data_IF_237470516513
#
_entry.id   IF_237470516513
#
_cell.length_a   1.000
_cell.length_b   1.000
_cell.length_c   1.000
_cell.angle_alpha   90.00
_cell.angle_beta   90.00
_cell.angle_gamma   90.00
#
_symmetry.space_group_name_H-M   'P 1'
#
loop_
_entity.id
_entity.type
_entity.pdbx_description
1 polymer ?
#
# COMPACT_ATOMS: atom_id res chain seq x y z
N UNK A 1 4.73 -3.87 36.29
CA UNK A 1 3.70 -4.37 35.72
C UNK A 1 2.95 -4.63 36.15
N UNK A 2 1.79 -4.16 36.60
CA UNK A 2 0.77 -4.78 37.52
C UNK A 2 0.01 -5.83 37.47
N UNK A 3 -0.98 -6.67 38.14
CA UNK A 3 -1.51 -7.78 37.96
C UNK A 3 -2.63 -7.20 36.51
N UNK A 4 -3.29 -6.19 36.43
CA UNK A 4 -4.31 -5.61 35.57
C UNK A 4 -3.52 -5.31 34.16
N UNK A 5 -2.75 -4.76 34.23
CA UNK A 5 -1.58 -4.67 32.57
C UNK A 5 -1.24 -6.83 32.66
N UNK A 6 -1.21 -7.68 33.46
CA UNK A 6 -0.90 -8.76 32.88
C UNK A 6 -1.96 -9.49 32.17
N UNK A 7 -2.97 -9.63 33.14
CA UNK A 7 -4.40 -9.74 32.45
C UNK A 7 -5.28 -9.29 31.61
N UNK A 8 -4.88 -8.34 31.22
CA UNK A 8 -5.32 -7.14 29.65
C UNK A 8 -4.37 -7.77 28.61
N UNK A 9 -3.22 -8.07 28.73
CA UNK A 9 -1.85 -8.74 27.80
C UNK A 9 -2.30 -10.08 27.69
N UNK A 10 -2.87 -10.94 28.27
CA UNK A 10 -3.32 -12.04 28.57
C UNK A 10 -4.61 -12.83 27.92
N UNK A 11 -5.54 -12.04 28.08
CA UNK A 11 -6.74 -11.49 27.19
C UNK A 11 -7.03 -11.23 25.69
N UNK A 12 -5.92 -10.24 25.79
CA UNK A 12 -6.06 -9.75 23.92
C UNK A 12 -5.39 -10.48 23.08
N UNK A 13 -4.00 -11.28 23.60
CA UNK A 13 -3.14 -12.68 23.69
C UNK A 13 -3.99 -13.87 23.04
N UNK A 14 -5.16 -14.35 23.69
CA UNK A 14 -6.03 -14.94 23.48
C UNK A 14 -6.90 -14.69 22.64
N UNK A 15 -7.62 -13.58 22.52
CA UNK A 15 -8.10 -12.84 21.35
C UNK A 15 -7.62 -12.47 20.31
N UNK A 16 -6.82 -12.31 20.07
CA UNK A 16 -5.40 -12.76 18.74
C UNK A 16 -5.40 -13.96 18.49
N UNK A 17 -5.23 -14.68 18.89
CA UNK A 17 -5.07 -16.50 19.06
C UNK A 17 -6.94 -16.99 18.31
N UNK A 18 -7.53 -16.39 18.49
CA UNK A 18 -8.70 -17.03 18.24
C UNK A 18 -9.40 -15.76 16.52
N UNK A 19 -8.77 -15.27 16.03
CA UNK A 19 -9.15 -14.55 14.77
C UNK A 19 -9.58 -14.99 13.59
N UNK A 20 -9.39 -16.49 13.47
CA UNK A 20 -10.12 -17.25 12.44
C UNK A 20 -11.69 -17.81 12.82
N UNK A 21 -11.99 -17.47 14.10
CA UNK A 21 -13.12 -17.80 14.77
C UNK A 21 -13.90 -16.15 14.62
N UNK A 22 -13.41 -14.92 14.16
CA UNK A 22 -14.46 -13.92 14.07
C UNK A 22 -14.36 -13.31 13.25
N UNK A 23 -12.86 -13.42 12.02
CA UNK A 23 -12.58 -13.23 11.12
C UNK A 23 -13.76 -12.94 10.19
N UNK A 24 -14.55 -13.80 10.10
CA UNK A 24 -15.39 -13.97 8.70
C UNK A 24 -16.78 -13.01 9.26
N UNK A 25 -16.90 -13.31 10.92
CA UNK A 25 -18.20 -11.91 11.21
C UNK A 25 -17.92 -10.83 10.84
N UNK A 26 -16.13 -10.52 10.98
CA UNK A 26 -15.64 -9.25 11.00
C UNK A 26 -15.96 -8.58 9.20
N UNK A 27 -15.74 -9.76 8.57
CA UNK A 27 -15.82 -9.69 6.99
C UNK A 27 -17.24 -9.10 6.72
N UNK A 28 -18.24 -9.92 7.34
CA UNK A 28 -19.68 -10.13 6.94
C UNK A 28 -20.28 -8.75 7.21
N UNK A 29 -19.68 -8.07 8.46
CA UNK A 29 -19.85 -6.62 9.22
C UNK A 29 -19.29 -5.35 8.27
N UNK A 30 -18.40 -5.85 7.81
CA UNK A 30 -17.73 -4.82 6.76
C UNK A 30 -18.66 -4.51 5.60
N UNK A 31 -18.99 -5.89 4.98
CA UNK A 31 -19.65 -6.04 3.62
C UNK A 31 -21.30 -5.48 3.41
N UNK A 32 -21.66 -5.74 4.73
CA UNK A 32 -22.86 -5.18 5.25
C UNK A 32 -22.65 -3.18 5.10
N UNK A 33 -21.51 -2.94 5.58
CA UNK A 33 -21.77 -1.69 6.03
C UNK A 33 -21.10 -1.06 4.74
N UNK A 34 -20.06 -1.73 4.38
CA UNK A 34 -19.48 -0.98 2.77
C UNK A 34 -20.80 -0.86 1.42
N UNK A 35 -21.62 -1.96 1.61
CA UNK A 35 -22.92 -2.01 0.88
C UNK A 35 -23.80 -0.91 1.34
N UNK A 36 -24.28 -0.84 2.66
CA UNK A 36 -24.74 0.41 2.83
C UNK A 36 -23.70 1.74 2.10
N UNK A 37 -22.78 2.06 2.55
CA UNK A 37 -22.12 3.90 1.87
C UNK A 37 -22.29 3.26 0.17
N UNK A 38 -21.95 2.37 0.14
CA UNK A 38 -22.36 2.69 -1.57
C UNK A 38 -23.64 3.12 -1.80
N UNK A 39 -24.83 2.33 -1.29
CA UNK A 39 -26.13 2.22 -1.49
C UNK A 39 -26.59 4.14 -1.11
N UNK A 40 -25.77 4.37 -0.14
CA UNK A 40 -26.15 5.83 0.24
C UNK A 40 -25.06 6.73 -0.79
N UNK A 41 -23.86 6.65 -1.72
CA UNK A 41 -23.47 7.04 -2.71
C UNK A 41 -24.32 7.16 -4.16
N UNK A 42 -24.89 6.18 -4.08
CA UNK A 42 -25.57 6.00 -5.38
C UNK A 42 -26.88 6.66 -5.52
N UNK A 43 -27.62 6.81 -4.58
CA UNK A 43 -29.27 7.65 -3.64
C UNK A 43 -28.19 8.93 -3.96
N UNK A 44 -27.94 9.34 -3.32
CA UNK A 44 -26.94 10.84 -3.53
C UNK A 44 -26.38 11.24 -4.55
N UNK A 45 -26.07 10.36 -5.47
CA UNK A 45 -24.89 11.19 -6.57
C UNK A 45 -23.73 11.58 -6.35
N UNK A 46 -23.62 11.30 -5.37
CA UNK A 46 -22.09 11.50 -4.99
C UNK A 46 -20.80 10.73 -5.68
N UNK A 47 -19.92 11.64 -6.22
CA UNK A 47 -19.16 11.15 -6.78
C UNK A 47 -18.11 10.41 -6.09
N UNK A 48 -17.57 9.16 -6.50
CA UNK A 48 -16.77 8.07 -6.09
C UNK A 48 -15.54 8.28 -6.76
N UNK A 49 -14.93 9.37 -8.11
CA UNK A 49 -14.34 9.52 -8.78
C UNK A 49 -13.58 11.15 -8.97
N UNK A 50 -12.97 10.98 -8.97
CA UNK A 50 -12.05 12.87 -9.13
C UNK A 50 -13.31 13.53 -9.83
N UNK A 51 -13.14 14.79 -9.37
CA UNK A 51 -13.95 15.89 -9.86
C UNK A 51 -14.20 16.07 -11.38
N UNK A 52 -15.80 16.32 -11.67
CA UNK A 52 -16.68 16.16 -12.99
C UNK A 52 -17.65 15.15 -13.12
N UNK A 53 -19.11 16.04 -13.44
CA UNK A 53 -20.30 15.45 -13.51
C UNK A 53 -20.37 14.80 -14.70
N UNK A 54 -19.31 13.11 -14.11
CA UNK A 54 -19.38 12.45 -15.68
C UNK A 54 -20.82 11.55 -15.48
N UNK A 55 -21.90 11.21 -16.38
CA UNK A 55 -23.14 10.06 -16.14
C UNK A 55 -22.32 9.21 -15.87
N UNK A 56 -21.31 8.55 -15.70
CA UNK A 56 -20.91 7.39 -14.92
C UNK A 56 -20.60 7.33 -13.68
N UNK A 57 -20.93 8.54 -12.43
CA UNK A 57 -20.82 8.56 -11.39
C UNK A 57 -21.90 7.10 -10.73
N UNK A 58 -22.85 7.35 -10.74
CA UNK A 58 -23.85 6.32 -10.17
C UNK A 58 -23.74 4.60 -10.29
N UNK A 59 -22.87 4.87 -11.38
CA UNK A 59 -22.90 3.22 -12.11
C UNK A 59 -21.74 2.82 -10.58
N UNK A 60 -20.70 3.62 -10.52
CA UNK A 60 -19.46 3.15 -9.69
C UNK A 60 -20.26 3.18 -8.31
N UNK A 61 -21.40 3.49 -7.44
CA UNK A 61 -22.42 3.78 -6.19
C UNK A 61 -22.36 2.01 -6.57
N UNK A 62 -23.35 1.71 -7.62
CA UNK A 62 -23.54 0.34 -7.31
C UNK A 62 -22.67 -0.74 -7.98
N UNK A 63 -21.61 -0.60 -8.19
CA UNK A 63 -20.67 -1.43 -8.21
C UNK A 63 -20.02 -1.83 -6.55
N UNK A 64 -20.32 -0.38 -6.04
CA UNK A 64 -19.68 -0.99 -4.66
C UNK A 64 -20.54 -1.59 -3.65
N UNK A 65 -21.76 -1.27 -3.75
CA UNK A 65 -23.01 -2.24 -3.46
C UNK A 65 -22.62 -3.40 -3.98
N UNK A 66 -22.53 -4.10 -5.17
CA UNK A 66 -22.17 -5.18 -5.70
C UNK A 66 -21.50 -5.97 -4.75
N UNK A 67 -19.97 -5.15 -4.69
CA UNK A 67 -19.10 -5.92 -4.02
C UNK A 67 -19.47 -5.98 -2.40
N UNK A 68 -20.26 -5.25 -1.60
CA UNK A 68 -20.89 -5.42 -0.39
C UNK A 68 -21.61 -6.48 -0.12
N UNK A 69 -22.15 -6.89 -1.14
CA UNK A 69 -23.47 -7.69 -1.46
C UNK A 69 -22.53 -9.22 -1.48
N UNK A 70 -21.57 -8.97 -2.38
CA UNK A 70 -20.91 -10.61 -2.64
C UNK A 70 -20.09 -10.63 -1.36
N UNK A 71 -19.49 -9.90 -0.85
CA UNK A 71 -18.47 -9.65 0.78
C UNK A 71 -19.63 -10.34 1.40
N UNK A 72 -20.58 -10.11 1.88
CA UNK A 72 -21.87 -10.48 2.75
C UNK A 72 -22.07 -11.71 2.46
N UNK A 73 -22.29 -12.21 1.77
CA UNK A 73 -22.88 -13.71 0.96
C UNK A 73 -21.85 -14.67 0.69
N UNK A 74 -20.60 -14.23 0.51
CA UNK A 74 -19.67 -14.74 0.60
C UNK A 74 -19.11 -15.04 2.00
N UNK A 75 -18.78 -14.37 2.75
CA UNK A 75 -18.72 -14.33 4.66
C UNK A 75 -19.67 -15.00 5.00
N UNK A 76 -21.08 -15.15 4.62
CA UNK A 76 -21.67 -15.71 5.12
C UNK A 76 -22.43 -16.77 5.08
N UNK A 77 -21.37 -17.54 3.97
CA UNK A 77 -21.63 -18.98 3.41
C UNK A 77 -20.65 -19.20 4.04
N UNK A 78 -19.51 -18.84 4.16
CA UNK A 78 -18.03 -19.56 5.02
C UNK A 78 -18.44 -19.37 6.68
N UNK A 79 -20.03 -18.94 7.41
CA UNK A 79 -19.92 -18.70 8.60
C UNK A 79 -21.14 -20.42 8.28
N UNK A 80 -21.83 -20.55 7.31
CA UNK A 80 -22.82 -21.50 7.20
C UNK A 80 -21.95 -22.99 6.81
N UNK A 81 -21.23 -22.89 5.86
CA UNK A 81 -20.58 -24.14 5.40
C UNK A 81 -19.49 -24.50 5.52
N UNK A 82 -18.70 -23.38 6.23
CA UNK A 82 -17.40 -23.70 6.48
C UNK A 82 -16.45 -22.87 4.52
N UNK A 83 -15.76 -23.12 5.05
CA UNK A 83 -14.10 -22.36 3.73
C UNK A 83 -14.37 -23.23 2.97
N UNK A 84 -15.12 -23.28 2.11
CA UNK A 84 -15.38 -24.51 0.64
C UNK A 84 -14.34 -23.80 -0.78
N UNK A 85 -13.66 -24.74 -1.48
CA UNK A 85 -12.87 -24.12 -2.41
C UNK A 85 -13.37 -22.80 -3.28
N UNK A 86 -14.79 -23.05 -3.74
CA UNK A 86 -15.34 -22.14 -4.64
C UNK A 86 -15.48 -21.22 -3.64
N UNK A 87 -15.95 -20.71 -2.28
CA UNK A 87 -16.24 -19.85 -1.79
C UNK A 87 -14.47 -19.36 -1.05
N UNK A 88 -13.30 -19.92 -1.28
CA UNK A 88 -12.16 -19.04 -1.76
C UNK A 88 -12.13 -18.41 -2.63
N UNK A 89 -12.47 -19.16 -3.49
CA UNK A 89 -11.74 -17.92 -5.06
C UNK A 89 -12.67 -17.47 -4.77
N UNK A 90 -13.86 -16.75 -4.78
CA UNK A 90 -15.00 -16.12 -4.60
C UNK A 90 -14.51 -14.87 -3.55
N UNK A 91 -13.85 -15.25 -2.41
CA UNK A 91 -13.20 -14.52 -1.45
C UNK A 91 -12.05 -13.62 -1.87
N UNK A 92 -10.99 -14.41 -2.70
CA UNK A 92 -9.91 -13.57 -3.48
C UNK A 92 -10.12 -12.68 -4.42
N UNK A 93 -11.76 -13.44 -5.23
CA UNK A 93 -11.73 -11.91 -6.23
C UNK A 93 -12.14 -10.97 -5.44
N UNK A 94 -13.34 -10.94 -4.43
CA UNK A 94 -13.64 -10.28 -4.52
C UNK A 94 -13.05 -8.76 -3.37
N UNK A 95 -12.05 -9.91 -3.15
CA UNK A 95 -10.52 -9.33 -2.21
C UNK A 95 -9.63 -8.46 -3.34
N UNK A 96 -9.76 -8.89 -4.59
CA UNK A 96 -8.70 -8.05 -5.73
C UNK A 96 -9.76 -7.30 -6.50
N UNK A 97 -10.72 -6.97 -6.74
CA UNK A 97 -11.72 -6.11 -6.74
C UNK A 97 -11.45 -4.42 -5.98
N UNK A 98 -11.80 -5.45 -4.33
CA UNK A 98 -11.58 -3.96 -3.34
C UNK A 98 -10.07 -3.78 -3.21
N UNK A 99 -9.25 -4.53 -3.79
CA UNK A 99 -7.39 -3.69 -3.81
C UNK A 99 -7.71 -3.11 -5.71
N UNK A 100 -8.12 -3.42 -6.07
CA UNK A 100 -7.87 -2.43 -6.87
C UNK A 100 -8.84 -1.33 -6.63
N UNK A 101 -9.86 -1.19 -6.09
CA UNK A 101 -10.58 0.11 -5.40
C UNK A 101 -9.60 0.77 -4.21
N UNK A 102 -9.28 -0.02 -3.91
CA UNK A 102 -7.88 0.93 -2.59
C UNK A 102 -6.91 1.54 -3.22
N UNK A 103 -6.89 1.11 -4.75
CA UNK A 103 -5.37 0.94 -5.49
C UNK A 103 -4.71 2.08 -5.08
N UNK A 104 -5.48 3.80 -5.16
CA UNK A 104 -4.79 4.98 -4.70
C UNK A 104 -4.81 5.93 -3.35
N UNK A 105 -5.12 4.36 -2.45
CA UNK A 105 -5.16 5.01 -1.21
C UNK A 105 -3.97 5.73 -0.76
N UNK A 106 -3.51 5.30 -1.02
CA UNK A 106 -1.61 5.47 -0.85
C UNK A 106 -1.24 7.03 -0.68
N UNK A 107 -1.62 7.73 -2.60
CA UNK A 107 -1.57 8.97 -2.32
C UNK A 107 -2.37 9.99 -1.90
N UNK A 108 -3.88 9.20 -1.06
CA UNK A 108 -4.58 10.20 -0.59
C UNK A 108 -4.33 10.30 0.54
N UNK A 109 -3.09 9.17 1.11
CA UNK A 109 -2.88 9.17 2.54
C UNK A 109 -1.30 10.26 2.36
N UNK A 110 -0.55 10.09 1.50
CA UNK A 110 0.67 11.14 0.94
C UNK A 110 0.39 12.60 1.40
N UNK A 111 -0.71 12.70 0.50
CA UNK A 111 -0.91 14.05 0.47
C UNK A 111 -2.01 14.39 1.52
N UNK A 112 -2.66 13.73 2.15
CA UNK A 112 -2.90 14.49 3.97
C UNK A 112 -1.40 14.34 4.99
N UNK A 113 -0.77 13.33 4.60
CA UNK A 113 0.50 13.48 5.47
C UNK A 113 1.43 14.92 4.63
N UNK A 114 1.42 15.18 3.70
CA UNK A 114 2.03 16.53 3.22
C UNK A 114 1.28 17.96 3.81
N UNK A 115 0.02 17.93 4.06
CA UNK A 115 -0.58 18.90 4.31
C UNK A 115 -1.93 19.68 3.17
N UNK A 116 -1.55 18.41 2.09
CA UNK A 116 -2.71 19.17 1.02
C UNK A 116 -4.11 18.85 1.35
N UNK A 117 -5.17 18.95 0.75
CA UNK A 117 -6.77 18.80 1.18
C UNK A 117 -6.75 17.55 0.00
N UNK A 118 -8.13 16.62 1.18
CA UNK A 118 -8.92 15.83 0.13
C UNK A 118 -9.21 16.55 -0.78
N UNK A 119 -9.16 15.68 -2.30
CA UNK A 119 -9.92 15.68 -3.48
C UNK A 119 -11.50 15.75 -3.27
N UNK A 120 -11.90 14.63 -2.58
CA UNK A 120 -13.25 14.42 -2.40
C UNK A 120 -12.89 13.28 -1.24
N UNK A 121 -13.79 13.88 0.13
CA UNK A 121 -13.78 12.90 1.42
C UNK A 121 -14.58 11.08 0.65
N UNK A 122 -15.31 11.41 -0.43
CA UNK A 122 -16.38 10.04 -0.42
C UNK A 122 -15.46 9.33 -1.04
N UNK A 123 -14.68 9.67 -1.69
CA UNK A 123 -13.46 8.88 -3.06
C UNK A 123 -12.27 8.09 -1.69
N UNK A 124 -11.71 9.19 -0.73
CA UNK A 124 -10.77 8.57 0.26
C UNK A 124 -11.41 7.97 1.15
N UNK A 125 -12.53 8.10 1.55
CA UNK A 125 -13.44 6.89 2.54
C UNK A 125 -13.71 5.84 1.78
N UNK A 126 -14.43 5.75 0.30
CA UNK A 126 -14.39 4.25 -0.24
C UNK A 126 -13.15 4.10 -0.63
N UNK A 127 -11.87 4.27 -0.68
CA UNK A 127 -10.43 3.65 -0.63
C UNK A 127 -10.19 2.87 0.54
N UNK A 128 -11.07 3.44 1.50
CA UNK A 128 -10.26 3.58 2.94
C UNK A 128 -11.13 2.27 3.17
N UNK A 129 -11.87 2.09 3.18
CA UNK A 129 -13.31 0.79 2.91
C UNK A 129 -13.08 -0.39 2.51
N UNK A 130 -12.41 0.01 1.51
CA UNK A 130 -12.01 -0.95 0.43
C UNK A 130 -10.85 -1.69 0.59
N UNK A 131 -9.60 -0.80 1.51
CA UNK A 131 -8.63 -1.41 1.70
C UNK A 131 -8.98 -2.85 2.80
N UNK A 132 -9.38 -2.49 3.91
CA UNK A 132 -9.48 -2.51 5.12
C UNK A 132 -11.10 -4.22 4.85
N UNK A 133 -11.49 -3.59 3.30
CA UNK A 133 -12.32 -5.44 2.94
C UNK A 133 -11.43 -6.24 2.61
N UNK A 134 -10.43 -5.62 1.67
CA UNK A 134 -9.66 -6.16 1.49
C UNK A 134 -8.60 -7.26 2.07
N UNK A 135 -8.17 -6.67 3.21
CA UNK A 135 -7.58 -7.53 4.73
C UNK A 135 -8.12 -8.31 5.06
N UNK A 136 -9.94 -7.90 5.42
CA UNK A 136 -10.54 -8.84 6.01
C UNK A 136 -11.34 -10.04 5.23
N UNK A 137 -11.20 -9.89 3.88
CA UNK A 137 -11.34 -10.81 2.60
C UNK A 137 -10.43 -12.13 2.82
N UNK A 138 -8.82 -11.38 2.27
CA UNK A 138 -8.04 -11.81 2.47
C UNK A 138 -7.56 -13.05 3.56
N UNK A 139 -7.89 -12.43 5.01
CA UNK A 139 -7.99 -13.48 6.29
C UNK A 139 -8.87 -14.09 6.15
N UNK A 140 -10.02 -13.86 6.12
CA UNK A 140 -11.32 -14.68 5.60
C UNK A 140 -10.99 -15.80 4.59
N UNK A 141 -10.36 -15.70 3.73
CA UNK A 141 -9.72 -16.81 2.63
C UNK A 141 -8.52 -17.73 3.20
N UNK A 142 -7.94 -17.72 4.28
CA UNK A 142 -7.05 -17.77 5.07
C UNK A 142 -7.09 -18.46 6.18
N UNK A 143 -8.40 -18.66 6.65
CA UNK A 143 -8.49 -18.75 8.05
C UNK A 143 -8.58 -20.03 8.32
N UNK A 144 -8.38 -21.16 7.41
CA UNK A 144 -8.37 -22.66 7.71
C UNK A 144 -6.64 -22.86 7.99
N UNK A 145 -5.58 -22.15 8.15
CA UNK A 145 -4.86 -22.11 7.91
C UNK A 145 -4.38 -22.74 9.48
N UNK A 146 -4.16 -23.98 9.84
CA UNK A 146 -3.91 -24.15 10.92
C UNK A 146 -2.40 -23.26 11.75
N UNK A 147 -2.56 -22.70 13.00
CA UNK A 147 -1.44 -21.48 13.70
C UNK A 147 -0.21 -22.84 13.53
N UNK A 148 1.06 -22.02 12.83
CA UNK A 148 1.97 -22.46 12.36
C UNK A 148 2.40 -22.88 13.89
N UNK A 149 3.52 -23.79 14.35
CA UNK A 149 3.57 -23.72 15.74
C UNK A 149 5.05 -22.58 15.62
N UNK A 150 4.96 -22.69 17.12
CA UNK A 150 6.12 -21.73 18.20
C UNK A 150 7.30 -21.77 17.88
N UNK A 151 7.85 -22.52 16.75
CA UNK A 151 9.11 -22.44 16.82
C UNK A 151 9.71 -21.28 16.21
N UNK A 152 10.66 -20.90 16.73
CA UNK A 152 11.07 -19.82 16.47
C UNK A 152 12.87 -19.99 15.65
N UNK A 153 12.42 -19.37 14.66
CA UNK A 153 13.57 -19.23 13.52
C UNK A 153 14.78 -18.56 14.22
N UNK A 154 15.90 -19.05 13.76
CA UNK A 154 17.07 -18.07 13.61
C UNK A 154 16.99 -17.17 12.49
N UNK A 155 17.65 -15.72 13.19
CA UNK A 155 17.55 -14.64 11.80
C UNK A 155 18.51 -15.45 10.27
N UNK A 156 17.53 -15.01 9.56
CA UNK A 156 18.36 -15.56 8.18
C UNK A 156 18.95 -14.84 7.37
N UNK A 157 19.90 -15.07 6.21
CA UNK A 157 20.53 -13.93 5.42
C UNK A 157 19.32 -13.91 4.15
N UNK A 158 19.84 -13.17 3.76
CA UNK A 158 18.48 -12.82 2.34
C UNK A 158 19.61 -13.37 1.01
N UNK A 159 18.76 -14.05 0.18
CA UNK A 159 18.96 -14.75 -0.70
C UNK A 159 19.57 -13.05 -1.74
N UNK A 160 20.60 -13.96 -2.61
CA UNK A 160 21.40 -12.81 -3.30
C UNK A 160 20.65 -12.29 -4.54
N UNK A 161 19.75 -12.77 -5.28
CA UNK A 161 18.54 -11.67 -5.87
C UNK A 161 17.69 -10.93 -5.18
N UNK A 162 17.52 -11.03 -4.20
CA UNK A 162 16.70 -10.43 -3.51
C UNK A 162 17.26 -9.22 -2.88
N UNK A 163 18.57 -9.64 -2.60
CA UNK A 163 19.63 -8.16 -2.42
C UNK A 163 19.76 -7.04 -4.03
N UNK A 164 19.66 -8.17 -5.17
CA UNK A 164 19.68 -7.06 -6.13
C UNK A 164 18.70 -6.68 -6.79
N UNK A 165 17.60 -7.21 -6.24
CA UNK A 165 16.05 -6.44 -6.53
C UNK A 165 16.12 -5.12 -5.34
N UNK A 166 16.65 -4.94 -4.36
CA UNK A 166 16.50 -3.93 -3.57
C UNK A 166 17.72 -3.09 -4.09
N UNK A 167 18.61 -3.40 -4.61
CA UNK A 167 20.01 -2.28 -5.28
C UNK A 167 19.01 -2.32 -6.28
N UNK A 168 18.34 -2.65 -7.46
CA UNK A 168 17.89 -1.97 -8.49
C UNK A 168 16.64 -1.28 -7.78
N UNK A 169 15.64 -1.67 -7.24
CA UNK A 169 14.82 -0.38 -6.32
C UNK A 169 15.24 1.06 -5.85
N UNK A 170 16.52 0.59 -5.23
CA UNK A 170 17.37 1.50 -4.63
C UNK A 170 17.79 2.63 -6.13
N UNK A 171 18.42 2.08 -7.17
CA UNK A 171 18.46 2.82 -8.23
C UNK A 171 18.10 3.56 -8.96
N UNK A 172 16.62 3.26 -9.02
CA UNK A 172 15.62 3.41 -9.95
C UNK A 172 15.35 4.83 -9.01
N UNK A 173 14.81 4.88 -8.12
CA UNK A 173 14.76 6.07 -7.11
C UNK A 173 15.91 7.16 -7.57
N UNK A 174 17.30 6.71 -7.47
CA UNK A 174 18.31 7.89 -7.28
C UNK A 174 18.21 9.05 -8.51
N UNK A 175 17.59 8.93 -9.83
CA UNK A 175 16.67 9.83 -11.11
C UNK A 175 15.60 10.72 -10.28
N UNK A 176 14.50 10.13 -9.62
CA UNK A 176 13.61 10.53 -9.27
C UNK A 176 13.80 11.49 -8.17
N UNK A 177 14.34 10.80 -7.32
CA UNK A 177 14.98 12.11 -6.02
C UNK A 177 15.90 13.45 -6.94
N UNK A 178 16.78 12.69 -7.48
CA UNK A 178 18.14 14.11 -7.88
C UNK A 178 16.87 15.05 -8.66
N UNK A 179 16.26 14.53 -9.78
CA UNK A 179 15.19 15.64 -10.08
C UNK A 179 14.22 16.15 -9.35
N UNK A 180 13.65 15.60 -8.68
CA UNK A 180 12.97 16.73 -7.11
C UNK A 180 14.06 17.62 -6.08
N UNK A 181 14.87 17.00 -6.13
CA UNK A 181 16.18 17.87 -5.34
C UNK A 181 16.58 18.96 -6.00
N UNK A 182 16.84 18.93 -7.41
CA UNK A 182 17.11 20.22 -8.48
C UNK A 182 15.57 21.23 -8.38
N UNK A 183 14.86 21.02 -8.46
CA UNK A 183 13.62 21.69 -8.48
C UNK A 183 13.52 22.35 -6.75
N UNK A 184 13.48 21.28 -5.95
CA UNK A 184 13.65 21.99 -4.33
C UNK A 184 15.04 23.28 -4.15
N UNK A 185 16.06 22.79 -5.40
CA UNK A 185 16.83 23.75 -4.96
C UNK A 185 16.69 24.77 -5.90
N UNK A 186 15.91 25.02 -6.43
CA UNK A 186 15.55 25.88 -7.63
C UNK A 186 16.08 26.47 -8.72
N UNK A 187 16.70 24.98 -9.34
CA UNK A 187 17.00 24.59 -10.12
C UNK A 187 15.53 24.13 -11.65
N UNK A 188 16.46 24.60 -12.92
CA UNK A 188 15.90 24.13 -13.89
C UNK A 188 15.68 22.83 -13.88
N UNK A 189 14.52 21.66 -14.13
CA UNK A 189 14.80 20.61 -14.97
C UNK A 189 13.58 20.03 -15.81
N UNK A 190 13.57 19.80 -16.86
CA UNK A 190 12.54 19.51 -18.10
C UNK A 190 11.66 20.83 -18.29
N UNK A 191 12.09 21.72 -18.97
CA UNK A 191 11.88 23.45 -18.97
C UNK A 191 11.16 23.82 -18.11
N UNK A 192 10.85 23.68 -16.70
CA UNK A 192 10.33 23.59 -15.82
C UNK A 192 10.89 23.70 -14.27
N UNK A 193 11.47 25.33 -13.78
CA UNK A 193 11.97 26.23 -12.50
C UNK A 193 11.23 25.41 -11.56
N UNK A 194 11.79 25.68 -10.40
CA UNK A 194 11.96 25.25 -9.08
C UNK A 194 10.29 26.20 -8.71
N UNK A 195 10.61 27.37 -9.08
CA UNK A 195 9.77 28.44 -8.46
C UNK A 195 8.43 28.32 -9.46
N UNK A 196 8.38 27.33 -10.65
CA UNK A 196 7.12 27.39 -11.26
C UNK A 196 6.77 25.88 -10.61
N UNK A 197 7.31 25.05 -10.25
CA UNK A 197 7.05 23.62 -9.73
C UNK A 197 6.40 24.20 -8.32
N UNK A 198 6.96 24.86 -7.69
CA UNK A 198 6.69 25.05 -5.90
C UNK A 198 5.11 25.65 -6.44
N UNK A 199 5.10 26.55 -7.30
CA UNK A 199 3.37 27.35 -7.26
C UNK A 199 2.33 26.21 -8.38
N UNK A 200 3.14 25.13 -8.85
CA UNK A 200 1.67 24.17 -9.29
C UNK A 200 1.94 23.49 -7.66
N UNK A 201 2.57 23.33 -6.59
CA UNK A 201 2.40 22.43 -5.79
C UNK A 201 1.31 23.43 -4.86
N UNK A 202 1.25 24.57 -4.79
CA UNK A 202 0.93 25.25 -3.53
C UNK A 202 -0.94 25.44 -4.76
N UNK A 203 -1.10 25.30 -6.16
CA UNK A 203 -2.21 25.51 -6.38
C UNK A 203 -2.83 24.23 -6.37
N UNK A 204 -2.36 22.89 -6.13
CA UNK A 204 -2.88 21.52 -6.15
C UNK A 204 -2.78 21.21 -4.53
N UNK A 205 -3.06 22.76 -3.50
CA UNK A 205 -3.19 22.33 -2.18
C UNK A 205 -2.07 22.21 -0.71
N UNK A 206 -0.98 22.29 -1.64
CA UNK A 206 0.04 21.94 -0.55
C UNK A 206 0.83 23.36 -0.24
N UNK A 207 0.86 22.98 1.51
CA UNK A 207 0.56 24.17 2.51
C UNK A 207 1.76 23.63 3.63
N UNK A 208 1.84 24.60 4.63
CA UNK A 208 2.37 24.19 5.68
C UNK A 208 4.06 23.24 5.72
N UNK A 209 3.92 22.51 6.55
CA UNK A 209 5.24 21.56 6.50
C UNK A 209 5.62 21.56 5.46
N UNK A 210 5.09 20.67 3.62
CA UNK A 210 5.49 20.56 2.49
C UNK A 210 6.72 22.18 1.81
N UNK A 211 5.77 23.07 2.18
CA UNK A 211 6.29 24.54 2.16
C UNK A 211 7.35 24.70 2.36
N UNK A 212 7.21 24.89 3.98
CA UNK A 212 8.91 24.94 4.90
C UNK A 212 9.72 24.27 4.47
N UNK A 213 9.66 22.61 4.02
CA UNK A 213 10.36 22.02 3.42
C UNK A 213 11.08 22.37 2.44
N UNK A 214 10.63 22.39 1.15
CA UNK A 214 10.69 23.17 0.40
C UNK A 214 11.45 24.32 0.18
N UNK A 215 11.54 25.04 1.00
CA UNK A 215 12.07 26.65 1.40
C UNK A 215 13.67 26.31 1.81
N UNK A 216 13.83 24.91 2.13
CA UNK A 216 15.07 24.49 2.87
C UNK A 216 16.01 23.85 1.52
N UNK A 217 14.99 23.71 0.60
CA UNK A 217 15.71 23.11 -0.80
C UNK A 217 15.36 21.72 -0.42
N UNK A 218 14.37 20.98 0.22
CA UNK A 218 13.87 19.64 0.55
C UNK A 218 13.04 19.40 0.12
N UNK A 219 12.69 18.67 -1.08
CA UNK A 219 11.49 18.05 -1.82
C UNK A 219 10.47 17.38 -0.73
N UNK A 220 9.99 17.21 0.24
CA UNK A 220 8.97 15.91 0.91
C UNK A 220 8.76 14.82 0.20
N UNK A 221 8.87 14.88 -1.15
CA UNK A 221 8.69 13.54 -2.06
C UNK A 221 10.27 12.82 -2.07
N UNK A 222 11.29 13.38 -2.62
CA UNK A 222 12.28 12.80 -2.24
C UNK A 222 12.70 12.63 -1.01
N UNK A 223 12.46 13.05 0.12
CA UNK A 223 12.31 12.67 1.35
C UNK A 223 11.39 11.33 1.82
N UNK A 224 9.98 11.20 1.50
CA UNK A 224 9.77 9.96 1.11
C UNK A 224 10.27 9.05 0.43
N UNK A 225 10.61 8.90 -0.67
CA UNK A 225 11.71 8.53 -1.18
C UNK A 225 13.04 7.54 -0.82
N UNK A 226 13.38 9.02 -0.22
CA UNK A 226 14.52 8.10 1.22
C UNK A 226 14.14 7.27 2.33
N UNK A 227 12.88 7.54 2.77
CA UNK A 227 12.44 6.97 3.79
C UNK A 227 12.00 5.47 3.14
N UNK A 228 11.37 5.29 2.21
CA UNK A 228 10.80 4.27 1.33
C UNK A 228 12.01 3.24 0.94
N UNK A 229 13.39 3.66 0.50
CA UNK A 229 14.72 2.85 0.31
C UNK A 229 15.48 2.68 1.72
N UNK A 230 15.61 3.61 2.42
CA UNK A 230 15.77 2.71 4.30
C UNK A 230 14.27 1.77 4.50
N UNK A 231 13.39 1.59 4.10
CA UNK A 231 12.30 0.63 4.79
C UNK A 231 13.12 -0.78 4.08
N UNK A 232 13.16 -0.33 2.72
CA UNK A 232 13.04 -1.27 1.39
C UNK A 232 14.00 -2.43 2.30
N UNK A 233 15.70 -1.48 2.37
CA UNK A 233 16.50 -2.29 3.32
C UNK A 233 15.99 -3.15 4.48
N UNK A 234 15.14 -2.23 5.10
CA UNK A 234 14.47 -3.33 6.62
C UNK A 234 14.27 -4.50 6.38
N UNK A 235 13.33 -4.84 5.07
CA UNK A 235 13.12 -6.31 4.82
C UNK A 235 14.53 -7.08 4.02
N UNK A 236 15.75 -6.76 3.92
CA UNK A 236 16.63 -7.19 3.20
C UNK A 236 17.62 -7.44 4.26
N UNK A 237 18.17 -6.47 4.97
CA UNK A 237 19.02 -6.70 6.42
C UNK A 237 18.69 -7.01 7.63
N UNK A 238 19.61 -7.98 8.63
CA UNK A 238 19.20 -8.34 9.61
C UNK A 238 18.57 -7.14 10.63
N UNK A 239 18.62 -6.08 10.88
CA UNK A 239 17.91 -5.29 11.66
C UNK A 239 16.65 -5.18 11.50
N UNK A 240 16.28 -5.40 10.07
CA UNK A 240 14.69 -5.75 10.07
C UNK A 240 13.79 -6.38 11.04
N UNK A 241 14.53 -7.47 11.03
CA UNK A 241 14.67 -8.83 12.14
C UNK A 241 14.85 -8.68 13.92
N UNK A 242 15.42 -7.92 13.63
CA UNK A 242 16.22 -7.86 15.34
C UNK A 242 16.32 -6.07 15.50
N UNK A 243 16.07 -5.65 16.24
CA UNK A 243 16.55 -4.44 16.53
C UNK A 243 17.96 -3.72 17.12
N UNK A 244 18.46 -2.98 15.79
CA UNK A 244 19.72 -2.75 16.33
C UNK A 244 20.31 -2.24 17.28
N UNK A 245 21.41 -2.21 17.71
CA UNK A 245 22.34 -1.78 19.22
C UNK A 245 21.71 -0.16 19.32
N UNK A 246 21.85 0.40 18.33
CA UNK A 246 21.56 2.07 17.81
C UNK A 246 20.60 1.83 18.91
N UNK A 247 19.27 1.41 18.49
CA UNK A 247 17.94 1.71 19.28
C UNK A 247 17.53 1.44 20.94
N UNK A 248 18.27 2.02 21.56
CA UNK A 248 18.42 2.36 22.62
C UNK A 248 17.72 1.41 23.83
N UNK A 249 16.19 1.32 23.73
CA UNK A 249 15.14 0.76 24.56
C UNK A 249 14.97 -0.73 23.88
N UNK A 250 15.25 -0.72 22.35
CA UNK A 250 14.32 -1.76 21.58
C UNK A 250 15.54 -2.76 21.14
N UNK A 251 17.03 -2.72 21.86
CA UNK A 251 18.07 -3.28 21.53
C UNK A 251 18.14 -4.58 21.90
N UNK A 252 18.22 -5.27 20.72
CA UNK A 252 18.14 -7.18 20.18
C UNK A 252 17.33 -7.66 20.54
N UNK A 253 16.23 -6.83 20.60
CA UNK A 253 14.76 -7.07 21.17
C UNK A 253 14.59 -8.13 19.07
N UNK A 254 13.36 -8.66 19.12
CA UNK A 254 12.69 -9.34 17.94
C UNK A 254 11.84 -7.99 17.26
N UNK A 255 12.36 -7.77 15.67
CA UNK A 255 11.19 -7.00 15.30
C UNK A 255 9.50 -7.39 15.39
N UNK A 256 8.54 -6.59 15.34
CA UNK A 256 7.56 -7.35 14.86
C UNK A 256 7.15 -7.90 13.59
N UNK A 257 6.84 -9.00 13.05
CA UNK A 257 6.72 -8.89 11.60
C UNK A 257 6.12 -8.32 10.94
N UNK A 258 4.99 -7.89 11.08
CA UNK A 258 4.03 -7.06 10.97
C UNK A 258 4.22 -5.21 10.79
N UNK A 259 5.41 -4.91 11.50
CA UNK A 259 5.89 -3.57 11.22
C UNK A 259 6.27 -3.25 10.13
N UNK A 260 7.80 -4.36 9.35
CA UNK A 260 8.43 -4.02 8.05
C UNK A 260 7.39 -4.13 7.24
N UNK A 261 6.58 -5.56 7.54
CA UNK A 261 5.58 -6.12 5.84
C UNK A 261 4.27 -5.17 5.70
N UNK A 262 3.47 -4.32 6.99
CA UNK A 262 2.49 -3.69 6.41
C UNK A 262 2.38 -2.44 5.53
N UNK A 263 3.56 -1.95 5.56
CA UNK A 263 4.17 -0.43 4.98
C UNK A 263 4.64 -0.99 3.72
N UNK A 264 5.25 -2.48 3.47
CA UNK A 264 5.97 -2.76 2.60
C UNK A 264 4.79 -3.37 1.81
N UNK A 265 3.99 -4.03 2.32
CA UNK A 265 3.18 -4.64 1.18
C UNK A 265 1.78 -3.52 0.69
N UNK A 266 1.72 -2.27 1.53
CA UNK A 266 1.12 -1.43 0.98
C UNK A 266 1.51 -0.40 -0.04
N UNK A 267 2.89 -0.37 0.45
CA UNK A 267 3.76 0.10 -1.07
C UNK A 267 3.74 -0.72 -2.10
N UNK A 268 4.17 -2.02 -1.76
CA UNK A 268 3.80 -3.09 -2.67
C UNK A 268 3.11 -2.54 -3.83
N UNK A 269 1.37 -2.95 -3.26
CA UNK A 269 0.03 -3.01 -3.71
C UNK A 269 -0.37 -2.15 -4.54
N UNK A 270 0.66 -0.69 -4.11
CA UNK A 270 0.27 0.39 -4.69
C UNK A 270 1.44 0.90 -6.15
N UNK A 271 2.50 1.35 -5.48
CA UNK A 271 3.54 1.37 -6.51
C UNK A 271 3.76 0.48 -7.69
N UNK A 272 4.01 -0.64 -7.48
CA UNK A 272 3.92 -2.13 -8.39
C UNK A 272 3.02 -1.39 -9.85
N UNK A 273 1.68 -1.99 -9.27
CA UNK A 273 0.55 -1.59 -10.46
C UNK A 273 0.54 -0.53 -11.14
N UNK A 274 0.98 0.91 -10.39
CA UNK A 274 0.89 2.17 -10.52
C UNK A 274 2.10 2.30 -11.42
N UNK A 275 3.28 2.15 -11.42
CA UNK A 275 4.35 1.82 -12.04
C UNK A 275 4.14 1.32 -12.95
N UNK A 276 3.87 0.12 -13.53
CA UNK A 276 3.31 -0.99 -14.72
C UNK A 276 2.47 -0.03 -15.54
N UNK A 277 1.44 0.33 -14.89
CA UNK A 277 0.16 0.71 -15.54
C UNK A 277 0.69 2.04 -16.25
N UNK A 278 1.59 3.00 -15.20
CA UNK A 278 2.13 4.34 -15.77
C UNK A 278 3.10 4.12 -17.09
N UNK A 279 4.23 2.71 -17.22
CA UNK A 279 5.10 2.51 -18.28
C UNK A 279 3.92 2.25 -18.71
N UNK A 280 3.49 1.55 -19.11
CA UNK A 280 2.68 1.13 -20.38
C UNK A 280 1.97 2.12 -21.04
N UNK A 281 1.21 3.08 -20.37
CA UNK A 281 1.19 4.24 -20.80
C UNK A 281 1.94 5.44 -21.32
N UNK A 282 3.29 5.60 -20.79
CA UNK A 282 4.08 6.12 -21.21
C UNK A 282 5.01 5.49 -22.34
N UNK A 283 4.78 4.47 -22.51
CA UNK A 283 5.15 3.64 -24.20
C UNK A 283 4.38 3.57 -25.06
N UNK A 284 2.78 3.93 -24.86
CA UNK A 284 1.77 3.96 -25.71
C UNK A 284 1.68 5.68 -26.46
N UNK A 285 2.42 6.50 -25.23
CA UNK A 285 2.26 7.93 -25.67
C UNK A 285 3.42 7.94 -26.30
N UNK A 286 4.64 7.87 -26.37
CA UNK A 286 6.13 7.49 -26.66
C UNK A 286 6.12 7.09 -28.59
N UNK A 287 4.94 6.01 -28.66
CA UNK A 287 4.51 5.01 -29.60
C UNK A 287 3.47 6.16 -30.85
N UNK A 288 3.12 7.38 -29.79
CA UNK A 288 1.91 7.85 -30.69
C UNK A 288 0.70 7.40 -30.83
N UNK A 289 0.48 6.12 -30.19
CA UNK A 289 -0.78 5.58 -29.86
C UNK A 289 -2.04 6.13 -29.23
N UNK A 290 -1.09 6.85 -28.24
CA UNK A 290 -2.18 7.76 -27.27
C UNK A 290 -1.66 9.16 -27.14
N UNK A 291 -2.15 10.57 -26.83
CA UNK A 291 -1.64 11.17 -26.66
C UNK A 291 -1.24 11.68 -25.44
N UNK A 292 -0.11 12.25 -25.40
CA UNK A 292 0.75 13.05 -24.37
C UNK A 292 0.00 14.20 -23.40
N UNK A 293 -0.78 13.82 -22.39
CA UNK A 293 -1.50 15.21 -21.60
C UNK A 293 0.04 15.51 -20.42
N UNK A 294 0.18 16.92 -20.99
CA UNK A 294 1.48 18.11 -20.86
C UNK A 294 1.29 18.36 -19.75
N UNK A 295 0.04 18.38 -18.80
CA UNK A 295 0.06 18.91 -17.81
C UNK A 295 0.26 20.65 -17.35
N UNK A 296 1.10 20.47 -16.52
CA UNK A 296 1.68 21.88 -16.08
C UNK A 296 3.36 22.04 -16.62
N UNK A 297 3.41 21.10 -18.01
CA UNK A 297 4.81 21.02 -18.63
C UNK A 297 4.46 21.87 -19.93
N UNK A 298 5.53 22.78 -20.07
CA UNK A 298 6.07 23.89 -21.45
C UNK A 298 5.51 22.92 -22.41
N UNK A 299 6.55 21.28 -22.62
CA UNK A 299 6.16 20.54 -24.06
C UNK A 299 6.05 19.00 -23.31
N UNK A 300 4.99 18.47 -24.70
CA UNK A 300 4.78 17.22 -23.93
C UNK A 300 6.01 16.33 -24.04
N UNK A 301 6.94 16.71 -25.26
CA UNK A 301 8.79 16.09 -24.67
C UNK A 301 9.13 16.27 -23.06
N UNK A 302 8.67 17.07 -22.55
CA UNK A 302 9.67 17.29 -21.41
C UNK A 302 8.63 16.39 -20.02
N UNK A 303 6.90 16.29 -20.47
CA UNK A 303 6.35 16.12 -19.69
C UNK A 303 6.12 14.07 -19.84
N UNK A 304 7.09 13.48 -21.07
CA UNK A 304 7.41 12.25 -20.87
C UNK A 304 8.86 12.34 -20.57
N UNK A 305 9.39 12.92 -20.23
CA UNK A 305 10.57 12.50 -20.09
C UNK A 305 10.18 12.79 -18.23
N UNK A 306 9.87 13.21 -17.15
CA UNK A 306 9.48 12.93 -16.05
C UNK A 306 8.68 12.47 -16.12
N UNK A 307 7.46 12.16 -16.80
CA UNK A 307 7.46 10.93 -16.60
C UNK A 307 7.67 9.60 -16.27
N UNK A 308 8.33 9.14 -17.53
CA UNK A 308 9.13 8.21 -17.63
C UNK A 308 9.82 7.76 -16.00
N UNK A 309 10.96 9.29 -15.79
CA UNK A 309 11.78 8.99 -14.59
C UNK A 309 10.67 8.44 -13.13
N UNK A 310 9.60 9.03 -12.70
CA UNK A 310 9.04 8.72 -12.46
C UNK A 310 8.57 6.92 -12.00
N UNK A 311 7.50 7.24 -13.25
CA UNK A 311 6.84 5.41 -13.70
C UNK A 311 7.74 4.76 -13.80
N UNK A 312 9.00 4.84 -14.25
CA UNK A 312 10.25 3.76 -13.73
C UNK A 312 10.15 3.77 -12.24
N UNK A 313 10.92 4.50 -11.88
CA UNK A 313 11.23 4.39 -10.21
C UNK A 313 10.12 3.27 -9.72
N UNK A 314 8.79 4.11 -9.77
CA UNK A 314 7.55 3.43 -9.84
C UNK A 314 7.76 1.61 -9.66
N UNK A 315 7.63 1.52 -10.70
CA UNK A 315 7.72 -0.07 -11.08
C UNK A 315 8.94 -0.74 -10.52
N UNK A 316 9.92 0.04 -10.67
CA UNK A 316 10.84 -1.00 -10.37
C UNK A 316 11.09 -1.29 -8.90
N UNK A 317 10.84 -0.24 -8.13
CA UNK A 317 10.52 -0.27 -7.05
C UNK A 317 9.79 -1.17 -6.02
N UNK A 318 8.30 -1.00 -6.60
CA UNK A 318 7.14 -1.97 -6.46
C UNK A 318 7.59 -2.83 -6.53
N UNK A 319 7.94 -3.18 -7.14
CA UNK A 319 8.33 -4.85 -7.93
C UNK A 319 10.00 -5.45 -6.81
N UNK A 320 10.68 -4.83 -6.83
CA UNK A 320 11.85 -5.08 -5.42
C UNK A 320 11.05 -4.83 -3.86
N UNK A 321 10.21 -4.23 -3.97
CA UNK A 321 9.29 -3.61 -2.19
C UNK A 321 8.62 -5.24 -2.21
N UNK A 322 8.07 -5.75 -3.51
CA UNK A 322 7.10 -7.38 -3.78
C UNK A 322 8.15 -8.27 -3.19
N UNK A 323 9.24 -8.31 -4.19
CA UNK A 323 10.30 -9.84 -3.81
C UNK A 323 10.59 -9.67 -2.16
N UNK A 324 11.58 -8.71 -2.14
CA UNK A 324 11.73 -8.22 -0.65
C UNK A 324 10.59 -8.75 0.51
N UNK A 325 9.31 -8.38 0.80
CA UNK A 325 8.37 -8.80 1.32
C UNK A 325 7.93 -9.60 1.58
N UNK A 326 8.17 -10.54 0.42
CA UNK A 326 7.81 -11.87 0.09
C UNK A 326 8.61 -12.61 0.49
N UNK A 327 10.07 -12.26 0.67
CA UNK A 327 11.20 -12.96 0.84
C UNK A 327 11.09 -12.76 2.13
N UNK A 328 11.05 -11.95 2.83
CA UNK A 328 10.93 -11.21 4.68
C UNK A 328 10.37 -12.29 5.00
N UNK A 329 8.97 -12.19 4.87
CA UNK A 329 7.59 -12.98 5.10
C UNK A 329 7.76 -14.56 4.97
N UNK A 330 8.53 -15.43 4.29
CA UNK A 330 8.77 -16.31 4.08
C UNK A 330 10.27 -16.80 4.95
N UNK A 331 11.17 -16.08 5.47
CA UNK A 331 12.19 -16.02 6.22
C UNK A 331 11.60 -16.25 7.78
N UNK A 332 11.04 -15.38 7.77
CA UNK A 332 10.32 -14.78 8.98
C UNK A 332 9.21 -15.64 9.83
N UNK A 333 8.59 -16.53 8.88
CA UNK A 333 6.87 -17.51 9.15
C UNK A 333 7.61 -18.59 10.04
N UNK A 334 7.10 -18.83 11.42
CA UNK A 334 6.87 -20.37 12.33
C UNK A 334 7.50 -21.38 11.42
N UNK A 335 8.21 -22.13 11.86
CA UNK A 335 8.64 -22.93 11.16
C UNK A 335 8.08 -24.46 11.58
N UNK A 336 6.99 -25.40 10.96
CA UNK A 336 5.88 -26.20 11.23
C UNK A 336 7.07 -27.01 11.87
N UNK A 337 7.03 -27.75 13.21
CA UNK A 337 7.59 -28.85 13.82
C UNK A 337 7.18 -29.89 12.74
N UNK A 338 8.31 -30.54 11.85
CA UNK A 338 8.19 -31.89 11.76
C UNK A 338 7.78 -32.75 12.96
N UNK A 339 6.57 -33.42 13.35
CA UNK A 339 7.05 -34.43 14.78
C UNK A 339 7.93 -35.37 14.36
N UNK A 340 9.48 -35.97 14.92
CA UNK A 340 10.26 -36.16 14.66
C UNK A 340 9.92 -37.31 15.95
N UNK A 341 8.41 -38.25 15.42
CA UNK A 341 7.98 -39.35 16.17
C UNK A 341 8.09 -40.50 15.03
N UNK A 342 8.83 -40.85 14.31
CA UNK A 342 9.06 -42.18 13.53
C UNK A 342 10.43 -43.15 14.25
N UNK A 343 10.35 -43.53 15.54
CA UNK A 343 11.22 -44.49 15.86
C UNK A 343 10.07 -45.31 16.97
#
# INVERSE_FOLDING_TARGET
>A
MTSAERTAKVLWSAWWQRWPDWVARATMLWAVLYAGFGLACALSETSLLHHGGDPGASGLGWAVVGMGVLGTLASGAVLLFGLLPPLRVLLWVVCGLAGITAFSLLMDVITLMLGQGLDSQASAANKALAAVGAVLLAATARSDHRPAGTAVRAPSTTPHLVQLAAWAGTLAFVPYAAMKLVWASGGTFAGITGEEMLAVSERNGASGIFLTLESWGLDPTALLAALGIFLLWGLVRPWGQVFPRWTLFLRGRRVPRWLPLAPALLGAATLAPYGVVGVGYLALATAGVVPMRRGDFHSPGDALLVGWIGMVAFAVYGIALTIAARSYWLRTRPACRMSMNAE
#
